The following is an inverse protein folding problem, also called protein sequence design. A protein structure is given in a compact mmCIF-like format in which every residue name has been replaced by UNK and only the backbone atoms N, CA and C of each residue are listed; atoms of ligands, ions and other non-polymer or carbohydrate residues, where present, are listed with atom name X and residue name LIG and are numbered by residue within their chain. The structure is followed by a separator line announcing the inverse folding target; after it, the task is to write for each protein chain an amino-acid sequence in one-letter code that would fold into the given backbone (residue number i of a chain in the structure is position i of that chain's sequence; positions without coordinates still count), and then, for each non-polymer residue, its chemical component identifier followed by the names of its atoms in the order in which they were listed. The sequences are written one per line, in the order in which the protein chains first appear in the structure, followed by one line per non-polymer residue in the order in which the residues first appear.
data_IF_869064266495
#
_entry.id   IF_869064266495
#
_cell.length_a   1.000
_cell.length_b   1.000
_cell.length_c   1.000
_cell.angle_alpha   90.00
_cell.angle_beta   90.00
_cell.angle_gamma   90.00
#
_symmetry.space_group_name_H-M   'P 1'
#
loop_
_entity.id
_entity.type
_entity.pdbx_description
1 polymer ?
#
# COMPACT_ATOMS: atom_id res chain seq x y z
N UNK A 1 67.93 -20.21 -34.22
CA UNK A 1 66.48 -20.07 -34.51
C UNK A 1 65.99 -20.04 -33.49
N UNK A 2 65.02 -18.66 -33.05
CA UNK A 2 64.03 -18.72 -31.86
C UNK A 2 62.78 -18.28 -32.31
N UNK A 3 62.09 -19.12 -31.96
CA UNK A 3 60.79 -19.20 -31.71
C UNK A 3 60.30 -18.02 -30.91
N UNK A 4 59.20 -17.06 -31.39
CA UNK A 4 58.52 -16.11 -30.71
C UNK A 4 56.90 -16.94 -30.79
N UNK A 5 56.78 -17.11 -28.89
CA UNK A 5 55.20 -17.38 -28.92
C UNK A 5 55.07 -15.94 -28.58
N UNK A 6 53.83 -15.80 -29.32
CA UNK A 6 53.07 -14.18 -29.70
C UNK A 6 51.65 -15.22 -28.90
N UNK A 7 51.30 -14.67 -27.26
CA UNK A 7 50.37 -14.70 -26.29
C UNK A 7 49.23 -13.89 -26.21
N UNK A 8 47.98 -13.69 -27.32
CA UNK A 8 46.82 -13.14 -27.43
C UNK A 8 46.12 -13.18 -26.74
N UNK A 9 46.25 -12.42 -25.31
CA UNK A 9 45.43 -11.83 -24.51
C UNK A 9 44.17 -11.49 -24.91
N UNK A 10 43.04 -12.09 -24.86
CA UNK A 10 42.05 -11.29 -25.46
C UNK A 10 41.30 -10.81 -24.06
N UNK A 11 40.84 -9.96 -24.09
CA UNK A 11 40.60 -9.06 -22.94
C UNK A 11 38.73 -9.06 -23.15
N UNK A 12 37.89 -10.01 -22.44
CA UNK A 12 36.58 -9.95 -22.83
C UNK A 12 35.89 -8.53 -22.03
N UNK A 13 35.89 -7.51 -22.34
CA UNK A 13 34.94 -6.21 -21.88
C UNK A 13 33.93 -7.58 -21.54
N UNK A 14 33.45 -7.52 -20.36
CA UNK A 14 32.31 -7.61 -19.96
C UNK A 14 31.31 -6.50 -19.45
N UNK A 15 30.68 -5.96 -20.63
CA UNK A 15 29.84 -4.53 -20.48
C UNK A 15 28.45 -4.85 -19.07
N UNK A 16 28.59 -4.83 -18.06
CA UNK A 16 27.90 -4.30 -17.19
C UNK A 16 26.86 -3.76 -17.56
N UNK A 17 25.59 -3.80 -18.36
CA UNK A 17 24.53 -3.14 -18.82
C UNK A 17 24.13 -2.73 -17.24
N UNK A 18 24.22 -1.85 -16.69
CA UNK A 18 23.83 -1.47 -15.28
C UNK A 18 22.06 -0.80 -15.98
N UNK A 19 21.08 -1.08 -15.95
CA UNK A 19 20.03 -0.88 -15.80
C UNK A 19 19.72 0.47 -14.78
N UNK A 20 19.47 1.08 -15.54
CA UNK A 20 19.71 2.64 -14.83
C UNK A 20 18.51 2.51 -14.55
N UNK A 21 17.79 2.24 -13.51
CA UNK A 21 16.47 2.11 -12.56
C UNK A 21 16.20 3.51 -12.79
N UNK A 22 15.20 4.08 -13.14
CA UNK A 22 15.25 6.07 -12.67
C UNK A 22 14.72 5.72 -11.76
N UNK A 23 15.63 6.29 -10.90
CA UNK A 23 14.96 6.61 -9.77
C UNK A 23 13.76 7.66 -9.34
N UNK A 24 13.34 8.39 -10.57
CA UNK A 24 12.57 9.05 -10.61
C UNK A 24 10.45 9.01 -10.75
N UNK A 25 10.84 7.67 -10.66
CA UNK A 25 9.54 6.55 -11.23
C UNK A 25 9.07 6.44 -9.79
N UNK A 26 7.73 7.05 -9.56
CA UNK A 26 6.77 6.50 -8.05
C UNK A 26 6.54 5.13 -8.36
N UNK A 27 6.37 3.91 -7.64
CA UNK A 27 5.75 2.51 -7.58
C UNK A 27 4.42 2.53 -7.86
N UNK A 28 4.09 1.90 -7.92
CA UNK A 28 2.69 2.00 -8.59
C UNK A 28 2.14 0.80 -8.06
N UNK A 29 1.04 0.21 -7.52
CA UNK A 29 0.49 -0.72 -7.15
C UNK A 29 -1.15 -0.67 -8.03
N UNK A 30 -1.25 -2.08 -8.47
CA UNK A 30 -2.60 -2.21 -8.95
C UNK A 30 -3.15 -3.09 -8.00
N UNK A 31 -4.40 -3.08 -8.01
CA UNK A 31 -5.78 -3.96 -7.30
C UNK A 31 -6.58 -4.39 -8.04
N UNK A 32 -6.79 -5.96 -8.34
CA UNK A 32 -7.59 -6.69 -8.76
C UNK A 32 -8.45 -6.48 -7.40
N UNK A 33 -10.54 -6.21 -7.93
CA UNK A 33 -11.35 -6.49 -6.98
C UNK A 33 -12.14 -7.30 -7.79
N UNK A 34 -12.82 -7.87 -7.07
CA UNK A 34 -14.50 -8.69 -7.50
C UNK A 34 -15.56 -7.50 -7.79
N UNK A 35 -14.96 -6.07 -7.08
CA UNK A 35 -16.46 -4.95 -7.48
C UNK A 35 -15.44 -4.51 -9.07
N UNK A 36 -14.31 -4.56 -9.13
CA UNK A 36 -13.57 -3.51 -10.25
C UNK A 36 -12.10 -3.16 -9.89
N UNK A 37 -11.33 -2.61 -10.41
CA UNK A 37 -10.00 -2.53 -10.31
C UNK A 37 -9.40 -0.81 -10.02
N UNK A 38 -8.45 -1.20 -9.47
CA UNK A 38 -7.92 0.43 -9.40
C UNK A 38 -6.18 0.85 -9.09
N UNK A 39 -5.81 1.61 -9.57
CA UNK A 39 -4.45 1.84 -9.07
C UNK A 39 -3.81 2.91 -8.33
N UNK A 40 -2.86 2.55 -7.03
CA UNK A 40 -2.81 3.45 -6.43
C UNK A 40 -1.12 3.89 -7.00
N UNK A 41 -0.33 4.88 -6.64
CA UNK A 41 0.86 5.82 -6.67
C UNK A 41 0.98 6.06 -5.77
N UNK A 42 2.39 5.22 -5.39
CA UNK A 42 3.41 5.86 -3.65
C UNK A 42 4.38 6.74 -3.91
N UNK A 43 4.29 7.31 -2.48
CA UNK A 43 5.19 8.25 -2.39
C UNK A 43 6.21 8.22 -1.29
N UNK A 44 8.04 7.37 -2.06
CA UNK A 44 8.48 6.64 -0.93
C UNK A 44 9.41 7.86 -0.56
N UNK A 45 9.67 9.36 -1.18
CA UNK A 45 10.62 10.50 -0.78
C UNK A 45 9.16 10.86 0.76
N UNK A 46 8.13 10.65 0.57
CA UNK A 46 7.64 11.56 1.89
C UNK A 46 7.29 10.56 3.17
N UNK A 47 7.78 8.90 2.77
CA UNK A 47 6.98 8.11 3.52
C UNK A 47 7.52 6.68 3.33
N UNK A 48 9.03 6.82 2.91
CA UNK A 48 10.30 5.65 3.09
C UNK A 48 10.08 4.12 3.94
N UNK A 49 9.49 4.51 5.27
CA UNK A 49 9.76 3.19 5.57
C UNK A 49 7.92 2.55 5.57
N UNK A 50 6.99 3.37 5.41
CA UNK A 50 5.70 2.84 5.14
C UNK A 50 5.65 2.29 3.51
N UNK A 51 6.21 3.22 2.83
CA UNK A 51 6.34 2.43 1.28
C UNK A 51 6.94 1.36 1.19
N UNK A 52 8.10 1.02 1.40
CA UNK A 52 9.13 -0.56 1.71
C UNK A 52 7.77 -1.46 2.72
N UNK A 53 7.31 -1.16 3.60
CA UNK A 53 6.70 -2.64 3.70
C UNK A 53 5.78 -2.36 3.41
N UNK A 54 4.83 -1.90 2.57
CA UNK A 54 3.79 -1.50 1.81
C UNK A 54 4.05 -2.65 0.34
N UNK A 55 5.22 -2.15 -0.13
CA UNK A 55 5.89 -2.87 -1.36
C UNK A 55 6.40 -4.49 -0.67
N UNK A 56 6.23 -4.86 0.13
CA UNK A 56 6.88 -6.02 0.60
C UNK A 56 6.05 -6.85 1.03
N UNK A 57 4.77 -6.67 1.61
CA UNK A 57 3.15 -7.31 1.78
C UNK A 57 2.92 -7.33 0.11
N UNK A 58 2.96 -6.40 -0.66
CA UNK A 58 2.27 -6.80 -2.12
C UNK A 58 3.39 -8.07 -3.12
N UNK A 59 4.58 -8.05 -3.03
CA UNK A 59 5.46 -8.50 -3.08
C UNK A 59 5.31 -9.90 -3.06
N UNK A 60 4.87 -10.36 -1.56
CA UNK A 60 4.97 -11.66 -1.23
C UNK A 60 3.59 -12.06 -1.26
N UNK A 61 2.45 -11.08 -1.91
CA UNK A 61 0.68 -11.49 -2.61
C UNK A 61 0.45 -11.43 -0.55
N UNK A 62 0.64 -11.16 0.25
CA UNK A 62 0.07 -11.00 1.41
C UNK A 62 -1.54 -10.61 1.46
N UNK A 63 -1.49 -9.46 0.15
CA UNK A 63 -2.93 -8.78 0.18
C UNK A 63 -4.35 -9.39 -0.70
N UNK A 64 -3.63 -10.64 -1.62
CA UNK A 64 -4.35 -11.76 -2.32
C UNK A 64 -5.26 -12.42 -1.31
N UNK A 65 -6.80 -12.51 -1.15
CA UNK A 65 -8.04 -12.82 -0.86
C UNK A 65 -7.86 -12.24 0.42
N UNK A 66 -7.66 -11.23 0.52
CA UNK A 66 -8.13 -9.82 1.93
C UNK A 66 -9.42 -9.40 1.72
N UNK A 67 -9.72 -9.06 1.91
CA UNK A 67 -11.33 -8.08 2.34
C UNK A 67 -11.15 -6.67 2.48
N UNK A 68 -12.00 -5.89 1.95
CA UNK A 68 -12.31 -4.62 2.41
C UNK A 68 -13.22 -4.51 3.82
N UNK A 69 -12.92 -4.71 5.09
CA UNK A 69 -13.59 -5.73 6.44
C UNK A 69 -14.10 -4.22 7.32
N UNK A 70 -13.69 -3.15 6.89
CA UNK A 70 -14.55 -2.24 7.41
C UNK A 70 -15.11 -0.69 5.83
N UNK A 71 -16.10 -0.43 5.87
CA UNK A 71 -16.42 0.98 4.83
C UNK A 71 -16.85 1.57 5.24
N UNK A 72 -16.81 2.76 5.47
CA UNK A 72 -17.49 3.74 6.12
C UNK A 72 -18.06 5.12 4.96
N UNK A 73 -19.30 4.83 4.35
CA UNK A 73 -19.62 6.50 3.36
C UNK A 73 -19.37 7.63 3.93
N UNK A 74 -18.77 8.52 2.57
CA UNK A 74 -18.08 10.01 3.02
C UNK A 74 -17.16 9.91 4.27
N UNK A 75 -16.18 8.79 4.49
CA UNK A 75 -15.16 8.24 5.12
C UNK A 75 -14.16 7.60 4.80
N UNK A 76 -13.90 6.68 4.90
CA UNK A 76 -12.86 5.59 4.43
C UNK A 76 -13.07 4.27 3.90
N UNK A 77 -12.40 3.43 2.92
CA UNK A 77 -12.52 2.01 2.89
C UNK A 77 -11.31 1.51 3.77
N UNK A 78 -11.14 0.82 4.08
CA UNK A 78 -10.07 -0.43 4.89
C UNK A 78 -9.95 -1.59 4.91
N UNK A 79 -8.90 -2.20 3.90
CA UNK A 79 -8.70 -3.66 3.82
C UNK A 79 -7.21 -3.79 4.83
N UNK A 80 -7.17 -5.06 4.02
CA UNK A 80 -5.50 -5.63 4.08
C UNK A 80 -5.41 -6.29 5.64
N UNK A 81 -6.61 -6.70 6.03
CA UNK A 81 -6.30 -7.03 7.23
C UNK A 81 -6.83 -8.94 7.88
N UNK A 82 -8.29 -8.79 6.95
CA UNK A 82 -8.50 -10.08 6.81
C UNK A 82 -8.75 -10.80 6.02
N UNK A 83 -8.74 -12.27 5.71
CA UNK A 83 -9.42 -12.88 4.94
C UNK A 83 -10.97 -13.19 4.92
N UNK A 84 -11.90 -13.55 3.74
CA UNK A 84 -12.94 -13.70 3.71
C UNK A 84 -13.65 -14.41 4.83
N UNK A 85 -13.20 -15.04 4.99
CA UNK A 85 -13.34 -15.72 6.61
C UNK A 85 -13.28 -14.67 7.61
N UNK A 86 -12.74 -13.86 7.78
CA UNK A 86 -12.67 -13.04 9.07
C UNK A 86 -11.27 -13.43 9.73
N UNK A 87 -10.67 -14.60 9.26
CA UNK A 87 -8.89 -14.82 9.82
C UNK A 87 -8.26 -13.48 9.45
N UNK A 88 -6.84 -13.34 10.64
CA UNK A 88 -6.07 -12.50 10.63
C UNK A 88 -4.69 -13.09 9.76
N UNK A 89 -4.32 -12.39 8.75
CA UNK A 89 -2.69 -13.48 8.16
C UNK A 89 -2.36 -12.51 9.37
N UNK A 90 -0.88 -13.55 9.25
CA UNK A 90 0.07 -13.03 10.01
C UNK A 90 0.91 -11.86 9.57
N UNK A 91 1.58 -10.94 10.13
CA UNK A 91 2.10 -9.30 10.12
C UNK A 91 3.61 -9.38 10.47
N UNK A 92 4.42 -8.41 9.60
CA UNK A 92 5.44 -8.37 10.09
C UNK A 92 5.79 -7.26 11.56
N UNK A 93 6.68 -7.09 11.76
CA UNK A 93 6.61 -6.08 12.96
C UNK A 93 6.38 -5.18 12.61
N UNK A 94 5.76 -4.06 13.37
CA UNK A 94 5.24 -2.41 13.22
C UNK A 94 5.97 -1.57 12.87
N UNK A 95 5.64 -0.61 12.44
CA UNK A 95 6.64 0.48 11.68
C UNK A 95 6.52 1.83 12.21
N UNK A 96 7.56 2.95 12.02
CA UNK A 96 7.30 3.87 12.47
C UNK A 96 6.20 4.54 11.80
N UNK A 97 5.34 5.68 12.49
CA UNK A 97 4.91 6.52 11.69
C UNK A 97 5.41 7.19 11.11
N UNK A 98 5.42 7.83 10.19
CA UNK A 98 5.75 8.84 9.33
C UNK A 98 4.62 10.07 8.80
N UNK A 99 3.61 9.89 9.13
CA UNK A 99 2.33 11.61 9.44
C UNK A 99 3.19 12.48 9.55
N UNK A 100 4.32 12.83 9.93
CA UNK A 100 4.39 14.25 10.08
C UNK A 100 5.30 14.95 8.62
N UNK A 101 5.82 13.78 7.78
CA UNK A 101 6.26 13.79 6.54
C UNK A 101 5.35 13.51 5.44
N UNK A 102 4.49 12.71 6.01
CA UNK A 102 3.16 12.04 4.86
C UNK A 102 2.54 13.02 4.24
N UNK A 103 1.95 12.79 3.30
CA UNK A 103 0.69 13.71 2.61
C UNK A 103 -0.57 13.75 3.05
N UNK A 104 -1.35 14.44 2.96
CA UNK A 104 -2.34 14.72 3.67
C UNK A 104 -3.61 13.85 3.17
N UNK A 105 -4.49 13.64 4.40
CA UNK A 105 -5.43 12.96 4.45
C UNK A 105 -6.85 12.94 3.25
N UNK A 106 -6.35 13.61 2.15
CA UNK A 106 -7.50 14.08 1.14
C UNK A 106 -8.04 12.83 0.26
N UNK A 107 -8.98 13.56 -0.26
CA UNK A 107 -9.99 11.81 -1.35
C UNK A 107 -8.80 11.59 -2.03
N UNK A 108 -8.97 10.10 -2.23
CA UNK A 108 -8.00 9.12 -2.89
C UNK A 108 -6.83 8.85 -1.90
N UNK A 109 -6.66 9.31 -1.10
CA UNK A 109 -5.19 9.39 -0.53
C UNK A 109 -4.76 7.97 0.10
N UNK A 110 -4.39 6.82 -0.10
CA UNK A 110 -3.91 5.66 0.45
C UNK A 110 -3.12 6.06 2.08
N UNK A 111 -3.75 5.36 3.25
CA UNK A 111 -3.19 5.65 4.93
C UNK A 111 -2.74 4.25 5.45
N UNK A 112 -1.91 4.06 6.29
CA UNK A 112 -1.67 3.32 7.59
C UNK A 112 -2.44 3.52 8.49
N UNK A 113 -3.40 2.21 8.90
CA UNK A 113 -4.41 1.76 9.59
C UNK A 113 -3.29 1.68 11.02
N UNK A 114 -3.69 1.81 12.02
CA UNK A 114 -2.74 1.75 13.65
C UNK A 114 -3.51 1.73 14.29
N UNK A 115 -3.40 0.91 15.68
CA UNK A 115 -4.14 0.98 17.14
C UNK A 115 -4.05 2.20 17.61
N UNK A 116 -4.07 2.93 18.89
CA UNK A 116 -3.78 3.50 20.04
C UNK A 116 -2.48 3.70 19.74
N UNK A 117 -1.36 3.71 19.67
CA UNK A 117 -0.15 3.02 19.66
C UNK A 117 0.37 3.61 18.17
N UNK A 118 0.47 5.20 18.37
CA UNK A 118 1.23 5.45 16.49
C UNK A 118 2.25 5.10 16.11
N UNK A 119 3.01 3.99 16.53
CA UNK A 119 4.08 3.65 15.92
C UNK A 119 3.76 1.57 15.74
N UNK A 120 2.51 1.63 15.20
CA UNK A 120 1.80 0.27 15.82
C UNK A 120 1.07 -0.42 14.14
N UNK A 121 1.50 0.31 13.56
CA UNK A 121 1.21 0.06 11.62
C UNK A 121 1.40 -1.24 11.00
N UNK A 122 0.80 -2.02 10.69
CA UNK A 122 1.41 -3.01 10.47
C UNK A 122 1.36 -3.60 8.50
N UNK A 123 0.46 -3.78 8.13
CA UNK A 123 -0.53 -4.27 7.03
C UNK A 123 -1.66 -3.55 6.60
N UNK A 124 -2.28 -3.50 7.82
CA UNK A 124 -3.37 -2.44 7.29
C UNK A 124 -3.55 -1.02 6.70
N UNK A 125 -4.37 -0.85 5.05
CA UNK A 125 -4.41 0.35 4.99
C UNK A 125 -6.05 0.63 4.95
N UNK A 126 -5.84 2.01 4.84
CA UNK A 126 -7.48 2.51 4.11
C UNK A 126 -7.35 3.62 2.52
N UNK A 127 -8.02 3.66 2.35
CA UNK A 127 -8.15 4.87 1.08
C UNK A 127 -9.25 5.95 1.34
N UNK A 128 -8.75 6.72 1.65
CA UNK A 128 -9.85 8.32 2.42
C UNK A 128 -10.96 8.25 0.55
N UNK A 129 -12.10 8.51 1.01
CA UNK A 129 -12.92 8.94 0.17
C UNK A 129 -13.44 10.20 0.07
N UNK A 130 -12.95 10.94 0.93
CA UNK A 130 -13.52 12.61 1.24
C UNK A 130 -11.92 13.21 1.71
N UNK A 131 -12.04 14.60 1.74
CA UNK A 131 -10.69 14.71 3.17
C UNK A 131 -11.41 14.90 4.19
N UNK A 132 -10.03 14.06 4.94
CA UNK A 132 -10.06 13.86 6.10
C UNK A 132 -9.23 14.43 7.28
N UNK A 133 -9.12 15.44 7.07
CA UNK A 133 -7.68 16.45 7.33
C UNK A 133 -7.75 16.05 9.61
N UNK A 134 -8.44 16.13 9.90
CA UNK A 134 -8.90 15.21 11.17
C UNK A 134 -7.65 14.15 11.75
N UNK A 135 -7.28 12.95 10.52
CA UNK A 135 -6.22 12.42 10.61
C UNK A 135 -4.98 12.75 10.45
N UNK A 136 -4.64 13.74 9.95
CA UNK A 136 -3.27 14.44 10.00
C UNK A 136 -2.45 14.57 10.86
N UNK A 137 -1.62 15.02 10.91
CA UNK A 137 -0.07 14.63 11.60
C UNK A 137 -0.35 16.54 12.49
N UNK A 138 -0.30 16.35 13.75
CA UNK A 138 -0.57 17.45 14.62
C UNK A 138 0.20 17.56 15.64
N UNK A 139 1.17 16.67 16.29
CA UNK A 139 2.06 16.58 16.77
C UNK A 139 2.71 15.35 17.41
N UNK A 140 3.96 15.33 17.81
CA UNK A 140 4.06 13.81 18.36
C UNK A 140 3.42 13.70 19.59
N UNK A 141 2.05 13.32 19.88
CA UNK A 141 1.44 13.06 21.01
C UNK A 141 0.87 11.69 20.62
N UNK A 142 0.24 10.88 21.41
CA UNK A 142 -0.66 9.26 20.97
C UNK A 142 -1.34 10.38 20.05
N UNK A 143 -2.11 11.20 20.37
CA UNK A 143 -3.76 11.75 20.02
C UNK A 143 -3.20 12.76 17.96
N UNK A 144 -1.86 13.05 18.46
CA UNK A 144 -1.49 14.35 17.66
C UNK A 144 -0.88 13.46 16.50
N UNK A 145 -0.33 12.31 16.49
CA UNK A 145 0.48 11.42 14.95
C UNK A 145 -0.35 11.35 14.06
N UNK A 146 -1.33 10.98 14.29
CA UNK A 146 -2.48 10.79 13.62
C UNK A 146 -2.28 9.60 12.73
N UNK A 147 -2.51 9.63 11.19
CA UNK A 147 -2.23 8.32 9.83
C UNK A 147 -1.56 8.35 8.91
N UNK A 148 -0.23 8.00 8.70
CA UNK A 148 0.74 8.57 7.73
C UNK A 148 -0.07 8.06 6.34
N UNK A 149 -0.17 8.86 5.54
CA UNK A 149 -0.78 8.44 4.16
C UNK A 149 0.51 8.84 2.97
N UNK A 150 0.66 7.89 2.83
CA UNK A 150 2.17 7.42 1.86
C UNK A 150 1.81 7.22 0.19
N UNK A 151 0.34 7.42 -0.41
CA UNK A 151 0.44 7.35 -1.79
C UNK A 151 -1.35 7.64 -2.16
N UNK A 152 -1.77 7.83 -3.58
CA UNK A 152 -2.96 7.84 -4.16
C UNK A 152 -3.21 7.32 -4.99
N UNK A 153 -4.49 7.08 -5.38
CA UNK A 153 -5.39 6.39 -6.20
C UNK A 153 -4.86 7.17 -7.30
N UNK A 154 -4.49 6.81 -8.42
CA UNK A 154 -4.36 7.39 -9.40
C UNK A 154 -5.42 6.74 -10.61
N UNK A 155 -5.91 5.79 -10.95
CA UNK A 155 -7.30 5.24 -11.46
C UNK A 155 -8.01 4.80 -10.81
N UNK A 156 -9.05 4.38 -11.24
CA UNK A 156 -10.12 3.75 -10.55
C UNK A 156 -10.94 4.44 -9.13
N UNK A 157 -10.74 5.59 -9.09
CA UNK A 157 -11.36 6.06 -7.76
C UNK A 157 -12.80 6.30 -7.74
N UNK A 158 -13.39 5.91 -9.39
CA UNK A 158 -14.91 5.60 -9.00
C UNK A 158 -14.95 4.14 -8.55
N UNK A 159 -14.14 3.22 -8.76
CA UNK A 159 -14.48 1.76 -7.83
C UNK A 159 -14.26 2.04 -6.42
N UNK A 160 -13.63 3.20 -6.07
CA UNK A 160 -12.95 3.12 -4.36
C UNK A 160 -14.29 3.56 -3.94
N UNK A 161 -15.54 4.81 -4.88
CA UNK A 161 -16.53 5.50 -4.61
C UNK A 161 -17.69 4.72 -4.88
N UNK A 162 -17.58 3.61 -5.47
CA UNK A 162 -18.45 2.17 -5.35
C UNK A 162 -18.84 1.53 -4.01
N UNK A 163 -16.94 0.78 -3.63
CA UNK A 163 -16.84 0.54 -2.48
C UNK A 163 -17.29 1.02 -1.47
N UNK A 164 -16.93 2.38 -1.43
CA UNK A 164 -17.93 3.01 -0.20
C UNK A 164 -19.19 3.59 0.06
N UNK A 165 -19.69 3.32 -1.16
CA UNK A 165 -21.41 3.67 -0.78
C UNK A 165 -22.54 2.16 -1.01
N UNK A 166 -21.70 0.59 -0.96
CA UNK A 166 -22.27 -0.77 -0.24
C UNK A 166 -22.81 -0.45 0.38
N UNK A 167 -23.71 -1.03 0.67
CA UNK A 167 -24.50 -1.60 2.07
C UNK A 167 -23.96 -2.44 3.00
N UNK A 168 -23.70 -1.77 4.62
CA UNK A 168 -22.62 -2.36 5.20
C UNK A 168 -23.89 -2.65 6.76
N UNK A 169 -22.94 -3.79 7.24
CA UNK A 169 -23.51 -4.02 8.32
C UNK A 169 -22.89 -4.72 9.37
N UNK A 170 -23.23 -6.06 10.25
CA UNK A 170 -22.66 -6.42 11.06
C UNK A 170 -22.22 -7.88 9.97
N UNK A 171 -20.39 -8.40 10.01
CA UNK A 171 -19.65 -9.36 9.86
C UNK A 171 -18.51 -9.22 10.72
N UNK A 172 -18.70 -11.19 10.57
CA UNK A 172 -17.37 -11.61 11.54
C UNK A 172 -17.41 -10.91 12.79
N UNK A 173 -16.34 -10.98 13.43
CA UNK A 173 -16.41 -10.19 15.19
C UNK A 173 -16.66 -8.69 14.70
N UNK A 174 -17.07 -8.05 13.92
CA UNK A 174 -17.14 -6.69 13.82
C UNK A 174 -19.13 -6.62 13.92
N UNK A 175 -19.34 -5.59 14.82
CA UNK A 175 -20.63 -5.45 14.76
C UNK A 175 -21.08 -4.34 13.89
N UNK A 176 -20.42 -3.82 13.09
CA UNK A 176 -20.72 -2.61 12.15
C UNK A 176 -19.99 -2.76 11.26
N UNK A 177 -19.97 -1.97 9.97
CA UNK A 177 -19.15 -0.66 8.78
C UNK A 177 -19.07 -2.43 8.17
N UNK A 178 -19.02 -3.49 7.96
CA UNK A 178 -18.91 -4.32 6.80
C UNK A 178 -19.80 -4.44 5.57
N UNK A 179 -19.23 -4.27 4.46
CA UNK A 179 -20.02 -5.08 3.48
C UNK A 179 -20.54 -5.66 3.46
N UNK A 180 -21.97 -6.07 3.15
CA UNK A 180 -22.99 -7.13 3.17
C UNK A 180 -22.28 -7.77 2.25
N UNK A 181 -22.09 -7.76 0.89
CA UNK A 181 -21.40 -7.96 -0.05
C UNK A 181 -19.50 -7.81 0.32
N UNK A 182 -18.98 -8.93 0.70
CA UNK A 182 -17.97 -8.56 0.59
C UNK A 182 -17.02 -8.73 -0.72
N UNK A 183 -16.03 -7.19 -0.60
CA UNK A 183 -15.32 -6.76 -1.01
C UNK A 183 -14.23 -7.89 -1.01
N UNK A 184 -13.28 -8.31 -1.90
CA UNK A 184 -12.01 -9.21 -2.15
C UNK A 184 -10.99 -8.55 -3.19
N UNK A 185 -9.90 -8.47 -2.29
CA UNK A 185 -8.40 -8.64 -3.19
C UNK A 185 -8.19 -9.62 -4.09
N UNK A 186 -8.46 -9.79 -5.50
CA UNK A 186 -8.15 -10.88 -5.78
C UNK A 186 -6.83 -10.91 -5.81
N UNK A 187 -6.33 -9.46 -6.31
CA UNK A 187 -4.78 -9.45 -6.74
C UNK A 187 -4.17 -8.48 -5.87
N UNK A 188 -3.38 -8.27 -6.28
CA UNK A 188 -2.44 -6.91 -5.70
C UNK A 188 -0.76 -7.01 -6.23
N UNK A 189 -0.54 -6.69 -6.80
CA UNK A 189 0.32 -6.30 -7.83
C UNK A 189 1.46 -5.20 -7.71
N UNK A 190 2.69 -4.52 -8.48
CA UNK A 190 3.66 -3.78 -8.74
C UNK A 190 3.02 -3.92 -10.11
N UNK A 191 3.14 -2.80 -10.83
CA UNK A 191 3.34 -2.71 -12.19
C UNK A 191 4.20 -1.81 -12.83
N UNK A 192 4.74 -2.12 -13.54
CA UNK A 192 6.08 -1.22 -14.69
C UNK A 192 5.51 -0.41 -14.86
N UNK A 193 6.51 0.74 -14.92
CA UNK A 193 6.07 2.17 -15.75
C UNK A 193 6.17 1.97 -17.31
#
# INVERSE_FOLDING_TARGET
MMRVFVVFLSIIVMSLIMENVDASEKPKVYFKTNVGDFTVELEPELAPKTVANFIQYVREGHYDGLIFHRVIKAFMIQGGGFDASYSKKPTRPPIENEADKGLSNERGTIAMARTGDPHSATNQFFINVKFNGFLNYVSKSQQGWGYTAFGRVIDGMNIVGRISRLETGKGGPFPSDVPTDQVIIEEAKLVAN
#
